data_IF_510810190220
#
_entry.id   IF_510810190220
#
_cell.length_a   1.000
_cell.length_b   1.000
_cell.length_c   1.000
_cell.angle_alpha   90.00
_cell.angle_beta   90.00
_cell.angle_gamma   90.00
#
_symmetry.space_group_name_H-M   'P 1'
#
loop_
_entity.id
_entity.type
_entity.pdbx_description
1 polymer ?
#
# COMPACT_ATOMS: atom_id res chain seq x y z
N UNK A 1 -23.35 1.57 2.64
CA UNK A 1 -22.87 2.15 3.93
C UNK A 1 -21.44 2.88 3.48
N UNK A 2 -21.31 3.64 4.52
CA UNK A 2 -19.52 4.31 4.45
C UNK A 2 -19.16 3.85 5.19
N UNK A 3 -17.78 3.52 4.52
CA UNK A 3 -16.66 2.53 5.11
C UNK A 3 -15.51 3.91 6.15
N UNK A 4 -15.93 4.99 5.85
CA UNK A 4 -14.99 6.18 7.18
C UNK A 4 -13.46 5.73 6.32
N UNK A 5 -13.00 5.53 5.19
CA UNK A 5 -11.25 5.36 5.22
C UNK A 5 -11.32 6.88 4.83
N UNK A 6 -10.37 7.08 5.63
CA UNK A 6 -9.41 8.75 5.28
C UNK A 6 -8.20 7.99 4.44
N UNK A 7 -7.72 8.85 3.91
CA UNK A 7 -6.66 8.54 2.67
C UNK A 7 -5.99 10.30 2.69
N UNK A 8 -4.42 9.81 3.22
CA UNK A 8 -3.71 10.66 3.17
C UNK A 8 -2.60 10.74 1.95
N UNK A 9 -1.98 11.51 1.51
CA UNK A 9 -0.92 11.29 0.03
C UNK A 9 0.07 12.18 0.71
N UNK A 10 0.88 11.38 1.04
CA UNK A 10 2.32 12.16 1.48
C UNK A 10 3.44 11.99 0.34
N UNK A 11 3.80 13.30 0.46
CA UNK A 11 5.09 13.24 -1.01
C UNK A 11 6.41 14.30 -0.50
N UNK A 12 7.52 13.09 -0.54
CA UNK A 12 8.41 13.13 0.03
C UNK A 12 9.61 13.81 -1.05
N UNK A 13 10.73 14.73 -0.78
CA UNK A 13 11.74 14.90 -1.89
C UNK A 13 12.71 13.91 -1.91
N UNK A 14 12.71 13.30 -0.84
CA UNK A 14 13.36 12.01 -0.86
C UNK A 14 13.21 10.08 -0.98
N UNK A 15 11.95 9.99 -0.95
CA UNK A 15 11.55 9.13 -1.16
C UNK A 15 10.02 9.01 -1.63
N UNK A 16 9.65 9.69 -3.09
CA UNK A 16 8.37 9.32 -3.89
C UNK A 16 6.88 8.75 -3.32
N UNK A 17 6.17 9.27 -3.51
CA UNK A 17 4.84 9.13 -3.16
C UNK A 17 4.05 7.61 -1.97
N UNK A 18 3.45 8.11 -1.21
CA UNK A 18 2.81 7.75 0.21
C UNK A 18 1.20 7.43 -0.27
N UNK A 19 0.55 6.39 0.18
CA UNK A 19 -1.03 6.48 0.07
C UNK A 19 -0.99 5.84 1.60
N UNK A 20 -1.49 6.67 2.65
CA UNK A 20 -1.51 6.14 3.99
C UNK A 20 -3.88 5.51 3.41
N UNK A 21 -4.42 4.78 4.10
CA UNK A 21 -5.66 4.64 4.12
C UNK A 21 -5.90 3.85 5.84
N UNK A 22 -6.90 5.09 6.54
CA UNK A 22 -7.23 4.40 8.05
C UNK A 22 -8.63 4.12 8.03
N UNK A 23 -8.35 3.21 8.37
CA UNK A 23 -10.30 2.15 8.72
C UNK A 23 -10.32 1.84 9.92
N UNK A 24 -10.43 2.29 10.93
CA UNK A 24 -11.05 1.96 12.37
C UNK A 24 -9.80 1.60 13.05
N UNK A 25 -9.73 0.29 13.01
CA UNK A 25 -8.69 -0.44 13.87
C UNK A 25 -7.27 -1.10 12.56
N UNK A 26 -7.68 -0.52 11.57
CA UNK A 26 -6.56 -1.28 10.58
C UNK A 26 -6.15 0.11 9.39
N UNK A 27 -4.57 0.17 9.05
CA UNK A 27 -4.28 1.02 8.15
C UNK A 27 -3.50 0.26 7.02
N UNK A 28 -3.90 0.83 6.12
CA UNK A 28 -2.89 0.33 4.78
C UNK A 28 -1.87 1.31 4.15
N UNK A 29 -1.02 0.94 3.66
CA UNK A 29 0.11 1.80 2.89
C UNK A 29 0.43 1.62 1.04
N UNK A 30 0.22 2.68 0.69
CA UNK A 30 1.07 2.39 -0.81
C UNK A 30 2.06 3.44 -1.12
N UNK A 31 3.33 2.38 -1.06
CA UNK A 31 4.42 2.93 -1.26
C UNK A 31 5.30 2.90 -2.58
N UNK A 32 5.58 3.93 -3.12
CA UNK A 32 6.23 4.18 -4.65
C UNK A 32 8.08 4.28 -4.11
N UNK A 33 8.54 3.49 -4.02
CA UNK A 33 9.78 3.18 -3.99
C UNK A 33 10.59 4.30 -5.00
N UNK A 34 11.88 4.53 -4.63
CA UNK A 34 12.50 5.09 -5.19
C UNK A 34 13.23 3.69 -5.32
N UNK A 35 13.49 3.53 -6.83
CA UNK A 35 14.69 2.38 -7.34
C UNK A 35 16.12 2.35 -6.91
N UNK A 36 16.42 3.96 -6.37
CA UNK A 36 18.22 3.97 -6.43
C UNK A 36 18.19 3.67 -4.44
N UNK A 37 16.97 3.33 -4.10
CA UNK A 37 17.06 2.91 -2.61
C UNK A 37 16.69 1.75 -2.34
N UNK A 38 15.84 0.93 -3.35
CA UNK A 38 15.24 -0.33 -3.33
C UNK A 38 14.99 -0.84 -4.99
N UNK A 39 16.23 -0.88 -5.36
CA UNK A 39 16.08 -1.13 -6.92
C UNK A 39 15.26 -2.47 -7.17
N UNK A 40 15.01 -3.05 -6.52
CA UNK A 40 14.21 -4.37 -6.81
C UNK A 40 13.05 -4.59 -6.35
N UNK A 41 12.31 -3.37 -5.38
CA UNK A 41 11.13 -2.83 -5.12
C UNK A 41 10.52 -1.46 -5.08
N UNK A 42 9.96 -0.88 -6.89
CA UNK A 42 9.19 -0.02 -6.97
C UNK A 42 8.09 0.35 -6.06
N UNK A 43 7.24 -0.85 -6.27
CA UNK A 43 5.95 -0.67 -5.24
C UNK A 43 5.76 -1.44 -4.18
N UNK A 44 4.94 -1.46 -3.01
CA UNK A 44 4.99 -2.14 -1.96
C UNK A 44 3.46 -1.98 -1.50
N UNK A 45 2.57 -2.95 -1.10
CA UNK A 45 1.42 -2.59 -0.63
C UNK A 45 1.64 -3.08 1.06
N UNK A 46 1.02 -2.45 1.70
CA UNK A 46 0.82 -3.41 2.82
C UNK A 46 -0.38 -3.28 3.82
N UNK A 47 -0.99 -4.03 4.58
CA UNK A 47 -2.17 -3.73 5.59
C UNK A 47 -1.63 -4.16 6.91
N UNK A 48 -1.66 -3.34 7.96
CA UNK A 48 -1.49 -3.94 9.30
C UNK A 48 -2.73 -3.62 10.10
N UNK A 49 -2.85 -4.30 11.02
CA UNK A 49 -3.80 -4.16 11.96
C UNK A 49 -2.78 -3.51 13.18
N UNK A 50 -3.81 -2.40 14.12
CA UNK A 50 -2.94 -1.17 14.56
C UNK A 50 -2.95 -1.67 16.00
N UNK A 51 -4.04 -2.20 16.55
CA UNK A 51 -3.67 -2.43 17.90
C UNK A 51 -2.43 -4.26 18.04
N UNK A 52 -2.67 -5.54 17.47
CA UNK A 52 -1.50 -6.02 17.23
C UNK A 52 -0.03 -6.15 16.32
N UNK A 53 -0.42 -4.57 15.71
CA UNK A 53 1.08 -4.11 14.46
C UNK A 53 1.29 -5.35 13.79
N UNK A 54 0.46 -6.47 13.23
CA UNK A 54 0.63 -7.38 12.58
C UNK A 54 0.11 -7.14 11.13
N UNK A 55 0.93 -7.57 10.20
CA UNK A 55 0.77 -7.07 8.47
C UNK A 55 -0.27 -8.58 8.07
N UNK A 56 -1.07 -8.06 8.16
CA UNK A 56 -2.22 -9.20 7.39
C UNK A 56 -2.44 -9.16 6.13
N UNK A 57 -2.35 -8.40 5.41
CA UNK A 57 -1.82 -8.08 3.98
C UNK A 57 -0.67 -8.03 3.24
N UNK A 58 0.21 -8.11 2.36
CA UNK A 58 1.30 -7.65 1.91
C UNK A 58 1.50 -8.03 0.06
N UNK A 59 1.84 -6.92 -0.50
CA UNK A 59 2.18 -7.22 -1.90
C UNK A 59 3.51 -6.60 -2.23
N UNK A 60 4.75 -6.94 -3.23
CA UNK A 60 5.63 -6.53 -3.15
C UNK A 60 5.69 -6.70 -5.09
N UNK A 61 5.68 -5.78 -5.62
CA UNK A 61 7.04 -5.52 -6.96
C UNK A 61 8.23 -6.86 -7.13
N UNK A 62 7.99 -7.05 -8.28
CA UNK A 62 9.83 -7.24 -8.97
C UNK A 62 10.03 -6.60 -9.90
N UNK A 63 11.51 -6.74 -10.48
CA UNK A 63 11.82 -6.49 -11.72
C UNK A 63 11.07 -6.68 -13.07
N UNK A 64 10.21 -8.01 -12.83
CA UNK A 64 9.11 -8.65 -13.86
C UNK A 64 7.90 -8.21 -13.78
N UNK A 65 7.50 -7.29 -12.61
CA UNK A 65 6.27 -7.09 -12.87
C UNK A 65 5.96 -5.68 -13.90
N UNK A 66 4.86 -5.95 -14.18
CA UNK A 66 4.10 -4.91 -15.58
C UNK A 66 3.53 -3.89 -14.47
N UNK A 67 2.82 -2.70 -15.22
CA UNK A 67 2.40 -1.73 -14.79
C UNK A 67 1.16 -2.21 -14.72
N UNK A 68 0.63 -3.63 -15.35
CA UNK A 68 -0.83 -3.55 -15.38
C UNK A 68 -1.24 -4.61 -14.05
N UNK A 69 0.03 -5.67 -13.58
CA UNK A 69 0.12 -6.37 -12.81
C UNK A 69 -0.24 -5.25 -11.31
N UNK A 70 0.83 -4.79 -11.45
CA UNK A 70 0.96 -3.37 -10.32
C UNK A 70 -0.85 -3.04 -9.92
N UNK A 71 -1.19 -2.92 -11.16
CA UNK A 71 -2.63 -2.11 -11.10
C UNK A 71 -3.78 -3.16 -10.26
N UNK A 72 -3.71 -4.14 -10.87
CA UNK A 72 -4.66 -5.20 -10.64
C UNK A 72 -3.97 -5.53 -9.07
N UNK A 73 -3.05 -5.98 -8.64
CA UNK A 73 -2.82 -6.31 -6.97
C UNK A 73 -3.03 -5.00 -6.45
N UNK A 74 -3.20 -3.99 -6.23
CA UNK A 74 -3.15 -2.57 -6.03
C UNK A 74 -4.46 -2.73 -5.72
N UNK A 75 -5.71 -2.77 -6.86
CA UNK A 75 -7.09 -2.95 -6.80
C UNK A 75 -7.42 -4.46 -5.91
N UNK A 76 -6.95 -5.46 -6.33
CA UNK A 76 -7.26 -6.81 -5.21
C UNK A 76 -6.73 -6.23 -3.52
N UNK A 77 -5.72 -5.86 -3.12
CA UNK A 77 -5.56 -5.42 -1.99
C UNK A 77 -6.53 -3.77 -1.33
N UNK A 78 -7.07 -3.36 -1.84
CA UNK A 78 -7.74 -2.34 -1.75
C UNK A 78 -9.21 -2.73 -1.25
N UNK A 79 -9.70 -3.59 -2.17
CA UNK A 79 -11.19 -4.76 -2.29
C UNK A 79 -10.40 -5.39 -0.70
N UNK A 80 -9.49 -6.34 -0.40
CA UNK A 80 -9.58 -6.76 0.77
C UNK A 80 -9.59 -5.91 1.86
N UNK A 81 -8.62 -4.60 1.85
CA UNK A 81 -8.91 -3.34 2.80
C UNK A 81 -9.92 -2.66 3.27
N UNK A 82 -11.15 -2.97 2.07
CA UNK A 82 -12.57 -2.42 2.52
C UNK A 82 -13.23 -3.85 3.22
N UNK A 83 -13.04 -4.90 2.89
CA UNK A 83 -13.85 -5.84 3.52
C UNK A 83 -13.33 -6.81 4.73
N UNK A 84 -12.19 -6.54 4.85
CA UNK A 84 -11.27 -6.60 6.45
C UNK A 84 -11.70 -6.07 7.83
#
# INVERSE_FOLDING_TARGET
MSNNIEIEIVTDLELKYYAIFWKKENIAYIVIGNPNFAPYKNICFEIMEVESKKIVYYWYDNEKTTLQEIVENIEKAIDYFITY
#
